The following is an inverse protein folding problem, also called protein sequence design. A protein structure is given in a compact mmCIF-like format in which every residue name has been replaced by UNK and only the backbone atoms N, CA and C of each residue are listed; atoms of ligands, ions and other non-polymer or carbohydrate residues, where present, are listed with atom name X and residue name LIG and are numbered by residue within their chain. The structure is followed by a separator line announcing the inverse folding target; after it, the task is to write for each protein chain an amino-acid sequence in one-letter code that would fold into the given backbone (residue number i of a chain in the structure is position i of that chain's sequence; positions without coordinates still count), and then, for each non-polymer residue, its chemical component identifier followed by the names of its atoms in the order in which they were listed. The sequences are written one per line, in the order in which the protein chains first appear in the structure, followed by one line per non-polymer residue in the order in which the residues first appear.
data_IF_506340936701
#
_entry.id   IF_506340936701
#
_cell.length_a   1.000
_cell.length_b   1.000
_cell.length_c   1.000
_cell.angle_alpha   90.00
_cell.angle_beta   90.00
_cell.angle_gamma   90.00
#
_symmetry.space_group_name_H-M   'P 1'
#
loop_
_entity.id
_entity.type
_entity.pdbx_description
1 polymer ?
#
# COMPACT_ATOMS: atom_id res chain seq x y z
N UNK A 1 14.13 -2.56 -8.32
CA UNK A 1 14.36 -4.45 -8.43
C UNK A 1 14.58 -4.47 -10.24
N UNK A 2 15.18 -5.61 -10.60
CA UNK A 2 15.45 -5.58 -12.06
C UNK A 2 15.34 -7.23 -12.38
N UNK A 3 14.99 -8.38 -11.48
CA UNK A 3 14.63 -9.75 -12.02
C UNK A 3 13.02 -9.64 -12.12
N UNK A 4 13.07 -10.46 -13.57
CA UNK A 4 12.13 -11.13 -14.13
C UNK A 4 11.44 -12.53 -13.49
N UNK A 5 11.95 -12.84 -12.64
CA UNK A 5 11.61 -14.27 -11.52
C UNK A 5 11.13 -14.24 -10.37
N UNK A 6 10.18 -13.44 -10.19
CA UNK A 6 9.70 -13.05 -8.68
C UNK A 6 9.64 -14.09 -7.78
N UNK A 7 8.51 -15.39 -8.12
CA UNK A 7 8.55 -16.68 -7.47
C UNK A 7 10.08 -17.44 -7.12
N UNK A 8 11.12 -17.37 -7.76
CA UNK A 8 12.16 -18.28 -7.92
C UNK A 8 13.00 -16.69 -6.47
N UNK A 9 13.18 -15.63 -6.87
CA UNK A 9 13.69 -14.77 -6.20
C UNK A 9 12.78 -14.65 -4.55
N UNK A 10 11.68 -14.41 -4.45
CA UNK A 10 11.14 -14.72 -2.84
C UNK A 10 11.48 -16.39 -2.33
N UNK A 11 11.89 -17.41 -3.40
CA UNK A 11 11.99 -18.68 -2.45
C UNK A 11 13.41 -18.19 -2.12
N UNK A 12 14.41 -18.03 -2.78
CA UNK A 12 15.64 -17.59 -2.32
C UNK A 12 15.88 -16.53 -1.39
N UNK A 13 15.03 -15.62 -0.54
CA UNK A 13 15.41 -14.72 -0.11
C UNK A 13 14.32 -14.82 1.53
N UNK A 14 13.47 -15.68 1.19
CA UNK A 14 12.86 -16.18 2.13
C UNK A 14 13.26 -17.81 2.62
N UNK A 15 14.46 -17.85 2.29
CA UNK A 15 15.37 -19.53 2.68
C UNK A 15 15.21 -19.26 4.13
N UNK A 16 15.26 -20.44 5.12
CA UNK A 16 15.24 -20.46 6.43
C UNK A 16 14.07 -19.60 7.21
N UNK A 17 13.22 -19.28 6.69
CA UNK A 17 11.50 -18.03 7.08
C UNK A 17 10.29 -19.47 7.53
N UNK A 18 10.32 -19.93 8.38
CA UNK A 18 9.28 -20.72 8.71
C UNK A 18 8.26 -20.37 7.64
N UNK A 19 7.64 -20.78 7.11
CA UNK A 19 6.31 -20.79 6.11
C UNK A 19 5.49 -20.80 6.74
N UNK A 20 4.21 -20.18 6.36
CA UNK A 20 3.97 -20.00 5.10
C UNK A 20 4.22 -17.99 4.57
N UNK A 21 4.93 -18.08 3.87
CA UNK A 21 5.49 -16.55 3.66
C UNK A 21 4.71 -15.40 2.92
N UNK A 22 4.83 -14.53 3.60
CA UNK A 22 4.11 -13.30 2.48
C UNK A 22 5.50 -12.73 1.97
N UNK A 23 5.78 -12.40 0.03
CA UNK A 23 6.83 -11.49 -0.12
C UNK A 23 5.85 -10.38 -0.85
N UNK A 24 6.88 -9.65 -0.55
CA UNK A 24 6.01 -7.93 -1.35
C UNK A 24 7.50 -8.01 -2.28
N UNK A 25 7.61 -7.40 -3.43
CA UNK A 25 8.14 -6.68 -4.43
C UNK A 25 7.88 -5.73 -4.23
N UNK A 26 9.22 -4.57 -4.40
CA UNK A 26 8.90 -3.29 -4.22
C UNK A 26 10.07 -2.94 -5.63
N UNK A 27 9.27 -1.85 -6.40
CA UNK A 27 10.19 -0.70 -6.54
C UNK A 27 10.84 0.82 -5.88
N UNK A 28 10.58 0.93 -5.37
CA UNK A 28 10.90 1.87 -4.35
C UNK A 28 12.19 1.21 -3.01
N UNK A 29 12.62 2.30 -2.60
CA UNK A 29 13.75 2.28 -1.74
C UNK A 29 13.39 1.11 -0.12
N UNK A 30 13.83 0.11 0.02
CA UNK A 30 13.99 -0.03 1.23
C UNK A 30 14.48 0.33 2.58
N UNK A 31 15.15 0.82 1.90
CA UNK A 31 16.26 1.99 2.99
C UNK A 31 15.20 3.32 3.14
N UNK A 32 14.71 3.22 4.15
CA UNK A 32 12.95 3.93 4.52
C UNK A 32 11.69 3.39 4.49
N UNK A 33 11.60 2.51 4.92
CA UNK A 33 10.64 1.96 4.98
C UNK A 33 9.44 2.17 6.27
N UNK A 34 8.30 2.80 6.38
CA UNK A 34 7.77 2.90 7.13
C UNK A 34 7.23 1.59 8.21
N UNK A 35 7.17 1.77 9.23
CA UNK A 35 6.90 1.09 10.64
C UNK A 35 5.95 2.19 11.59
N UNK A 36 4.69 1.44 11.32
CA UNK A 36 3.76 2.72 12.55
C UNK A 36 2.72 1.22 12.61
N UNK A 37 2.71 1.84 14.82
CA UNK A 37 1.74 1.31 15.15
C UNK A 37 0.59 2.18 15.42
N UNK A 38 -0.67 2.12 15.71
CA UNK A 38 -1.81 2.60 15.96
C UNK A 38 -2.92 1.49 16.43
N UNK A 39 -2.77 2.09 17.83
CA UNK A 39 -3.90 0.72 18.79
C UNK A 39 -3.96 -1.06 18.51
N UNK A 40 -4.15 -1.48 17.72
CA UNK A 40 -4.25 -2.72 17.60
C UNK A 40 -4.00 -2.71 16.32
N UNK A 41 -3.49 -2.07 15.52
CA UNK A 41 -3.01 -2.19 14.07
C UNK A 41 -1.60 -1.84 13.68
N UNK A 42 -0.59 -2.48 13.03
CA UNK A 42 0.83 -2.32 12.59
C UNK A 42 0.96 -2.22 10.89
N UNK A 43 1.34 -1.22 10.68
CA UNK A 43 1.55 -0.98 8.84
C UNK A 43 3.05 -0.96 8.69
N UNK A 44 3.23 -1.28 7.91
CA UNK A 44 4.89 -1.04 7.39
C UNK A 44 4.41 -0.62 5.82
N UNK A 45 5.34 0.07 5.33
CA UNK A 45 4.87 1.07 4.25
C UNK A 45 6.31 0.98 3.12
N UNK A 46 6.10 0.62 2.26
CA UNK A 46 6.89 1.55 1.13
C UNK A 46 6.56 2.29 0.48
N UNK A 47 6.90 3.42 0.07
CA UNK A 47 6.40 4.52 -1.05
C UNK A 47 7.48 4.81 -2.09
N UNK A 48 7.26 4.87 -3.19
CA UNK A 48 7.59 5.04 -4.40
C UNK A 48 6.76 5.82 -5.75
N UNK A 49 6.61 6.83 -5.49
CA UNK A 49 5.58 7.92 -6.68
C UNK A 49 6.54 8.23 -7.54
N UNK A 50 7.15 7.34 -8.31
CA UNK A 50 7.79 7.51 -9.59
C UNK A 50 6.82 8.03 -10.98
N UNK A 51 5.53 6.74 -10.75
CA UNK A 51 4.32 6.91 -11.66
C UNK A 51 2.83 7.02 -10.56
N UNK A 52 2.56 8.14 -10.26
CA UNK A 52 1.73 8.26 -9.80
C UNK A 52 0.03 7.85 -10.23
N UNK A 53 -0.68 6.89 -9.87
CA UNK A 53 -1.81 7.25 -11.38
C UNK A 53 -3.28 7.11 -10.62
N UNK A 54 -4.37 7.77 -11.21
CA UNK A 54 -5.59 7.21 -10.48
C UNK A 54 -6.47 5.81 -11.35
N UNK A 55 -7.25 5.36 -10.82
CA UNK A 55 -7.56 3.24 -10.78
C UNK A 55 -8.28 4.04 -12.25
N UNK A 56 -9.16 4.58 -12.07
CA UNK A 56 -10.06 5.68 -13.42
C UNK A 56 -9.42 6.81 -14.06
N UNK A 57 -7.95 6.48 -14.36
CA UNK A 57 -8.06 7.30 -15.48
C UNK A 57 -7.83 6.33 -16.64
N UNK A 58 -6.81 7.14 -17.75
CA UNK A 58 -6.72 6.68 -19.00
C UNK A 58 -5.43 5.64 -19.00
N UNK A 59 -5.73 4.63 -19.72
CA UNK A 59 -4.20 3.00 -19.53
C UNK A 59 -3.03 4.04 -20.41
N UNK A 60 -1.99 4.39 -19.65
CA UNK A 60 -1.09 4.38 -20.13
C UNK A 60 -0.55 3.97 -20.81
N UNK A 61 0.02 3.99 -22.30
CA UNK A 61 0.86 3.36 -23.22
C UNK A 61 1.77 3.11 -23.27
N UNK A 62 2.87 4.44 -22.60
CA UNK A 62 4.39 4.59 -22.45
C UNK A 62 5.26 3.87 -21.46
N UNK A 63 6.61 3.82 -21.51
CA UNK A 63 7.33 3.19 -20.82
C UNK A 63 7.44 4.67 -19.73
N UNK A 64 7.53 4.33 -18.16
CA UNK A 64 7.96 5.32 -17.46
C UNK A 64 9.00 5.34 -16.71
N UNK A 65 9.46 6.41 -17.57
CA UNK A 65 11.10 7.13 -17.16
C UNK A 65 11.83 6.70 -15.56
N UNK A 66 10.54 6.56 -14.42
CA UNK A 66 10.87 6.51 -13.05
C UNK A 66 10.00 5.31 -12.74
N UNK A 67 9.86 3.95 -12.51
CA UNK A 67 8.77 3.16 -11.96
C UNK A 67 8.89 3.66 -10.55
N UNK A 68 7.58 2.87 -9.95
CA UNK A 68 7.22 3.45 -8.18
C UNK A 68 6.39 2.59 -8.00
N UNK A 69 6.05 2.16 -6.66
CA UNK A 69 5.19 1.08 -6.20
C UNK A 69 4.75 2.15 -4.71
N UNK A 70 3.82 1.47 -4.28
CA UNK A 70 3.32 1.83 -2.48
C UNK A 70 2.81 0.15 -2.24
N UNK A 71 3.67 -0.64 -1.52
CA UNK A 71 3.57 -1.60 -1.10
C UNK A 71 3.03 -1.42 0.57
N UNK A 72 2.22 -1.95 1.14
CA UNK A 72 1.63 -1.44 2.65
C UNK A 72 1.67 -3.07 3.02
N UNK A 73 2.02 -3.18 4.04
CA UNK A 73 1.83 -4.59 5.20
C UNK A 73 1.28 -4.67 6.01
N UNK A 74 0.07 -4.92 6.78
CA UNK A 74 -0.55 -4.57 7.94
C UNK A 74 -0.83 -5.88 8.93
N UNK A 75 -0.36 -5.68 9.92
CA UNK A 75 -0.65 -6.75 10.98
C UNK A 75 -1.85 -6.09 11.89
N UNK A 76 -2.93 -6.86 12.61
CA UNK A 76 -4.09 -6.64 13.08
C UNK A 76 -3.67 -7.79 14.32
N UNK A 77 -4.20 -7.40 15.52
CA UNK A 77 -4.20 -8.40 16.82
C UNK A 77 -6.27 -9.14 16.52
N UNK A 78 -6.74 -8.29 15.98
CA UNK A 78 -8.23 -9.22 16.08
C UNK A 78 -8.61 -10.15 14.91
N UNK A 79 -8.82 -11.25 15.39
CA UNK A 79 -9.46 -12.48 14.38
C UNK A 79 -10.43 -12.07 13.63
N UNK A 80 -9.70 -12.11 12.43
CA UNK A 80 -11.03 -11.32 11.18
C UNK A 80 -10.81 -12.49 10.16
N UNK A 81 -12.55 -12.30 10.16
CA UNK A 81 -13.14 -13.34 9.04
C UNK A 81 -12.87 -12.72 7.58
N UNK A 82 -12.76 -14.14 6.53
CA UNK A 82 -12.46 -13.64 5.07
C UNK A 82 -13.47 -12.42 5.08
N UNK A 83 -14.68 -12.19 5.13
CA UNK A 83 -15.42 -10.96 5.37
C UNK A 83 -14.76 -9.75 5.54
N UNK A 84 -14.07 -9.96 7.17
CA UNK A 84 -13.63 -8.72 7.59
C UNK A 84 -12.17 -8.63 7.26
N UNK A 85 -11.43 -9.78 6.96
CA UNK A 85 -9.80 -9.17 5.65
C UNK A 85 -10.39 -8.45 4.39
N UNK A 86 -11.18 -8.81 3.72
CA UNK A 86 -12.14 -8.08 3.00
C UNK A 86 -12.53 -6.45 2.79
N UNK A 87 -13.05 -6.47 3.99
CA UNK A 87 -13.40 -5.20 4.37
C UNK A 87 -12.05 -3.98 4.95
N UNK A 88 -11.32 -4.70 5.80
CA UNK A 88 -10.04 -4.00 6.33
C UNK A 88 -9.36 -3.56 5.09
N UNK A 89 -8.66 -4.46 4.32
CA UNK A 89 -8.34 -4.25 2.49
C UNK A 89 -8.83 -3.02 2.17
N UNK A 90 -9.99 -2.99 1.97
CA UNK A 90 -11.19 -1.71 1.54
C UNK A 90 -10.74 -0.48 2.30
N UNK A 91 -10.66 -0.54 3.29
CA UNK A 91 -10.03 0.43 4.69
C UNK A 91 -8.63 0.68 4.60
N UNK A 92 -7.53 0.22 3.91
CA UNK A 92 -6.47 0.14 3.88
C UNK A 92 -6.14 1.06 2.60
N UNK A 93 -7.32 0.70 1.18
CA UNK A 93 -7.01 1.35 0.53
C UNK A 93 -7.33 3.14 0.69
N UNK A 94 -8.80 3.08 1.52
CA UNK A 94 -9.23 4.19 1.63
C UNK A 94 -8.37 5.11 2.63
N UNK A 95 -7.54 4.42 3.53
CA UNK A 95 -6.74 5.92 4.19
C UNK A 95 -5.19 5.58 3.54
N UNK A 96 -4.88 4.80 2.43
CA UNK A 96 -3.85 5.39 1.27
C UNK A 96 -4.02 6.68 0.65
N UNK A 97 -5.53 6.72 -0.11
CA UNK A 97 -6.09 7.39 -0.70
C UNK A 97 -5.85 8.60 -0.52
N UNK A 98 -6.74 8.48 0.96
CA UNK A 98 -6.44 9.92 1.61
C UNK A 98 -4.80 10.44 2.05
N UNK A 99 -4.19 9.69 2.06
CA UNK A 99 -2.56 9.90 2.40
C UNK A 99 -2.22 10.73 1.04
N UNK A 100 -2.72 9.91 -0.13
CA UNK A 100 -2.22 10.54 -1.52
C UNK A 100 -3.01 11.99 -0.97
N UNK A 101 -3.88 12.06 -1.30
CA UNK A 101 -5.30 13.25 -1.33
C UNK A 101 -4.96 14.49 -0.83
N UNK A 102 -4.14 14.05 0.43
CA UNK A 102 -3.78 15.29 1.42
C UNK A 102 -2.91 15.96 1.12
N UNK A 103 -1.74 14.99 0.88
CA UNK A 103 -0.06 15.12 0.18
C UNK A 103 0.30 16.08 -1.48
N UNK A 104 -1.74 16.08 -1.53
CA UNK A 104 -1.54 16.56 -3.06
C UNK A 104 -1.21 15.71 -3.93
N UNK A 105 -1.29 14.54 -4.33
CA UNK A 105 -0.19 14.19 -5.28
C UNK A 105 -0.98 14.00 -6.71
N UNK A 106 -1.03 14.59 -7.54
CA UNK A 106 -1.89 14.32 -8.92
C UNK A 106 -1.27 13.06 -9.57
N UNK A 107 -2.50 12.64 -10.64
CA UNK A 107 -2.46 11.25 -10.88
C UNK A 107 -1.65 11.94 -12.58
N UNK A 108 -1.00 11.08 -13.53
CA UNK A 108 0.00 11.44 -14.32
C UNK A 108 -1.41 11.14 -15.93
N UNK A 109 -1.98 9.73 -15.49
CA UNK A 109 -2.96 9.31 -16.50
C UNK A 109 -4.58 10.03 -16.70
N UNK A 110 -4.53 10.57 -16.07
CA UNK A 110 -5.98 11.94 -15.89
C UNK A 110 -5.64 13.13 -17.24
N UNK A 111 -4.70 13.38 -18.02
CA UNK A 111 -4.66 14.39 -18.89
C UNK A 111 -5.60 14.01 -19.99
N UNK A 112 -6.11 14.89 -20.97
CA UNK A 112 -6.78 14.98 -21.65
C UNK A 112 -8.18 14.61 -21.05
N UNK A 113 -8.87 14.20 -19.76
CA UNK A 113 -10.43 13.88 -19.05
C UNK A 113 -10.66 15.13 -19.37
N UNK A 114 -12.08 15.48 -19.10
CA UNK A 114 -12.54 16.41 -18.99
C UNK A 114 -12.94 17.35 -17.07
N UNK A 115 -12.41 16.17 -16.62
CA UNK A 115 -11.72 17.09 -15.01
C UNK A 115 -10.52 17.65 -14.73
N UNK A 116 -9.52 17.37 -16.12
CA UNK A 116 -8.60 18.01 -16.00
C UNK A 116 -6.93 18.38 -14.80
N UNK A 117 -7.89 17.99 -13.86
CA UNK A 117 -7.23 17.60 -12.15
C UNK A 117 -7.70 15.61 -11.72
N UNK A 118 -6.82 14.84 -11.75
CA UNK A 118 -7.24 13.93 -11.17
C UNK A 118 -6.12 13.46 -10.27
N UNK A 119 -6.28 13.23 -8.53
CA UNK A 119 -5.52 13.11 -7.61
C UNK A 119 -5.27 11.31 -7.96
N UNK A 120 -3.96 11.19 -7.55
CA UNK A 120 -3.35 9.94 -7.53
C UNK A 120 -4.30 8.93 -6.43
N UNK A 121 -4.52 7.94 -6.73
CA UNK A 121 -5.28 6.72 -6.14
C UNK A 121 -4.04 5.52 -5.66
N UNK A 122 -3.18 5.41 -6.01
CA UNK A 122 -2.39 4.73 -6.55
C UNK A 122 -0.83 4.67 -7.08
N UNK A 123 0.10 3.64 -7.39
CA UNK A 123 0.69 3.40 -8.28
C UNK A 123 -0.30 2.49 -9.31
N UNK A 124 0.58 2.06 -10.43
CA UNK A 124 0.08 0.99 -11.27
C UNK A 124 0.59 -0.17 -10.62
N UNK A 125 1.08 -0.34 -9.78
CA UNK A 125 1.62 -1.74 -9.29
C UNK A 125 1.63 -1.42 -7.58
N UNK A 126 0.72 -1.13 -7.07
CA UNK A 126 0.90 -1.14 -5.59
C UNK A 126 0.16 -2.37 -5.25
N UNK A 127 0.39 -3.01 -3.87
CA UNK A 127 0.18 -4.07 -3.07
C UNK A 127 -0.12 -3.62 -1.77
N UNK A 128 -1.04 -4.56 -1.27
CA UNK A 128 -1.17 -4.47 -0.24
C UNK A 128 -1.22 -5.75 0.45
N UNK A 129 -0.97 -6.17 1.57
CA UNK A 129 -1.22 -7.17 2.38
C UNK A 129 -1.92 -7.40 3.46
N UNK A 130 -3.01 -7.98 4.50
CA UNK A 130 -3.67 -7.48 5.74
C UNK A 130 -3.35 -9.37 6.31
N UNK A 131 -2.18 -9.00 7.22
CA UNK A 131 -2.57 -10.42 8.14
C UNK A 131 -3.05 -10.08 9.73
N UNK A 132 -3.93 -11.15 10.15
CA UNK A 132 -4.25 -11.11 11.51
C UNK A 132 -4.36 -12.70 11.97
N UNK A 133 -4.43 -12.31 13.48
CA UNK A 133 -4.53 -13.59 14.49
C UNK A 133 -5.40 -14.57 14.00
N UNK A 134 -5.13 -15.69 14.04
CA UNK A 134 -6.11 -17.03 13.82
C UNK A 134 -7.50 -16.71 14.50
N UNK A 135 -8.80 -17.63 14.01
CA UNK A 135 -9.66 -17.45 15.01
C UNK A 135 -11.14 -16.79 14.43
N UNK A 136 -11.21 -16.08 13.47
CA UNK A 136 -12.36 -15.52 12.19
C UNK A 136 -13.31 -15.17 13.20
N UNK A 137 -13.12 -14.60 14.38
CA UNK A 137 -14.20 -14.32 15.45
C UNK A 137 -14.48 -12.86 15.27
N UNK A 138 -14.11 -11.63 14.48
CA UNK A 138 -14.82 -10.79 14.19
C UNK A 138 -14.84 -10.51 12.96
N UNK A 139 -16.40 -9.99 12.90
CA UNK A 139 -16.60 -9.82 11.01
C UNK A 139 -17.21 -8.79 10.27
N UNK A 140 -16.28 -7.60 11.13
CA UNK A 140 -16.23 -6.06 10.24
C UNK A 140 -15.06 -5.54 10.64
N UNK A 141 -14.26 -4.81 9.55
CA UNK A 141 -13.16 -4.37 9.95
C UNK A 141 -13.07 -3.28 8.74
N UNK A 142 -14.30 -2.53 8.81
CA UNK A 142 -14.98 -1.24 7.91
C UNK A 142 -14.33 -0.20 8.99
N UNK A 143 -14.24 1.37 8.61
CA UNK A 143 -14.03 2.77 9.38
C UNK A 143 -14.70 3.03 10.44
N UNK A 144 -16.59 2.09 10.44
CA UNK A 144 -16.81 2.27 11.58
C UNK A 144 -16.69 1.52 12.81
N UNK A 145 -15.41 0.45 12.83
CA UNK A 145 -15.30 -0.35 13.78
C UNK A 145 -13.89 -0.10 14.27
N UNK A 146 -13.81 -0.57 15.59
CA UNK A 146 -12.15 -0.15 16.05
C UNK A 146 -11.08 -0.41 15.58
N UNK A 147 -11.27 -1.74 15.03
CA UNK A 147 -10.37 -2.03 14.00
C UNK A 147 -9.79 -1.68 12.70
N UNK A 148 -10.55 -1.38 12.02
CA UNK A 148 -11.15 -0.83 10.85
C UNK A 148 -10.45 1.32 10.75
N UNK A 149 -10.59 1.27 12.29
CA UNK A 149 -9.99 2.44 12.68
C UNK A 149 -8.62 2.57 12.62
N UNK A 150 -8.40 2.19 13.35
CA UNK A 150 -6.74 2.25 13.70
C UNK A 150 -6.26 1.52 12.68
N UNK A 151 -6.34 0.19 11.64
CA UNK A 151 -5.82 -0.12 10.21
C UNK A 151 -5.36 1.37 9.78
N UNK A 152 -6.73 1.88 9.78
CA UNK A 152 -6.66 3.33 8.69
C UNK A 152 -5.65 4.64 8.68
N UNK A 153 -5.64 4.48 9.71
CA UNK A 153 -4.74 5.12 11.15
C UNK A 153 -3.84 4.80 11.01
N UNK A 154 -3.14 3.96 10.84
CA UNK A 154 -1.42 3.25 11.12
C UNK A 154 -1.33 3.00 9.56
N UNK A 155 -2.21 2.79 8.60
CA UNK A 155 -1.63 2.92 7.33
C UNK A 155 -1.84 4.52 6.77
N UNK A 156 -2.52 5.28 6.80
CA UNK A 156 -2.70 6.25 6.64
C UNK A 156 -1.10 7.27 6.78
N UNK A 157 -1.03 6.82 7.89
CA UNK A 157 0.41 7.79 8.81
C UNK A 157 1.55 7.41 8.47
N UNK A 158 1.69 5.29 8.25
CA UNK A 158 2.46 5.01 7.58
C UNK A 158 2.73 5.89 5.98
N UNK A 159 1.98 5.52 5.07
CA UNK A 159 1.62 6.18 3.54
C UNK A 159 2.27 8.08 4.08
N UNK A 160 1.44 8.67 4.24
CA UNK A 160 1.79 10.29 4.72
C UNK A 160 3.42 10.41 5.46
N UNK A 161 4.08 9.42 5.99
CA UNK A 161 5.67 9.14 5.98
C UNK A 161 6.68 8.78 5.11
N UNK A 162 6.19 8.07 4.72
CA UNK A 162 6.58 7.63 3.42
C UNK A 162 6.30 8.23 2.27
N UNK A 163 5.87 9.38 2.04
CA UNK A 163 5.06 10.56 0.79
C UNK A 163 6.06 11.23 1.32
N UNK A 164 6.71 12.01 2.58
CA UNK A 164 7.63 12.95 3.35
C UNK A 164 9.13 12.44 2.83
N UNK A 165 9.43 10.98 3.28
CA UNK A 165 10.69 10.70 2.94
C UNK A 165 10.87 10.43 1.56
N UNK A 166 10.16 10.23 0.58
CA UNK A 166 10.06 10.62 -0.87
C UNK A 166 10.76 11.10 -1.55
N UNK A 167 9.95 12.41 -1.09
CA UNK A 167 10.69 14.16 -1.35
C UNK A 167 10.70 14.29 -2.68
N UNK A 168 11.29 15.39 -2.82
CA UNK A 168 11.66 15.90 -4.58
C UNK A 168 13.01 15.36 -4.72
N UNK A 169 13.69 14.27 -4.20
CA UNK A 169 14.89 14.02 -4.62
C UNK A 169 15.13 12.53 -4.30
N UNK A 170 13.93 11.91 -3.86
CA UNK A 170 13.84 10.26 -3.74
C UNK A 170 14.97 9.56 -4.87
N UNK A 171 15.47 8.95 -4.48
CA UNK A 171 16.41 8.37 -5.58
C UNK A 171 15.93 7.02 -5.99
#
# INVERSE_FOLDING_TARGET
YARTDPGAHLAEVSAGVPGPVVGMLTAAALEGFQDVTWGSARAFATVGLGHPVAAAGMRDLLPWARPGTINIFVVTEAPLTDAALAGALQTAVEGKVQALTEAGIGARNMTGLATGRGRATGTASDAIAIACVPGASVPFAGTATEVGHDLAWAVWTAVSKGIEAWGPHGT
#
